data_IF_419093954488
#
_entry.id   IF_419093954488
#
_cell.length_a   1.000
_cell.length_b   1.000
_cell.length_c   1.000
_cell.angle_alpha   90.00
_cell.angle_beta   90.00
_cell.angle_gamma   90.00
#
_symmetry.space_group_name_H-M   'P 1'
#
loop_
_entity.id
_entity.type
_entity.pdbx_description
1 polymer ?
#
# COMPACT_ATOMS: atom_id res chain seq x y z
N UNK A 1 8.57 4.68 -44.14
CA UNK A 1 8.28 5.64 -42.87
C UNK A 1 8.01 5.06 -41.56
N UNK A 2 8.65 4.80 -41.02
CA UNK A 2 8.94 4.14 -39.81
C UNK A 2 8.22 4.76 -38.53
N UNK A 3 7.25 4.40 -38.14
CA UNK A 3 6.28 5.08 -37.05
C UNK A 3 7.07 4.75 -35.64
N UNK A 4 7.65 5.99 -35.33
CA UNK A 4 7.56 6.38 -33.68
C UNK A 4 6.59 6.63 -32.99
N UNK A 5 6.47 5.58 -32.11
CA UNK A 5 5.38 5.57 -30.80
C UNK A 5 5.90 6.68 -29.66
N UNK A 6 5.02 7.71 -29.96
CA UNK A 6 5.61 8.41 -28.56
C UNK A 6 6.19 8.01 -27.48
N UNK A 7 6.90 8.34 -26.89
CA UNK A 7 7.30 7.28 -25.15
C UNK A 7 6.28 8.05 -23.96
N UNK A 8 4.95 8.65 -24.62
CA UNK A 8 4.42 9.50 -23.56
C UNK A 8 3.36 8.51 -22.75
N UNK A 9 2.35 7.28 -23.93
CA UNK A 9 1.52 6.88 -23.67
C UNK A 9 1.81 4.86 -22.52
N UNK A 10 2.80 4.91 -21.94
CA UNK A 10 3.11 4.05 -21.26
C UNK A 10 3.13 4.02 -19.46
N UNK A 11 1.65 4.95 -19.32
CA UNK A 11 1.25 5.92 -17.44
C UNK A 11 -0.27 6.11 -17.76
N UNK A 12 -1.07 5.33 -18.44
CA UNK A 12 -2.51 5.99 -18.33
C UNK A 12 -3.18 4.61 -18.87
N UNK A 13 -3.34 3.65 -17.78
CA UNK A 13 -4.48 2.86 -17.37
C UNK A 13 -3.71 2.29 -15.97
N UNK A 14 -4.69 2.66 -15.01
CA UNK A 14 -4.52 1.87 -13.62
C UNK A 14 -4.40 0.18 -14.11
N UNK A 15 -3.78 -0.28 -14.44
CA UNK A 15 -3.89 -2.01 -14.20
C UNK A 15 -4.24 -2.24 -13.25
N UNK A 16 -5.79 -2.99 -13.74
CA UNK A 16 -6.43 -3.59 -12.98
C UNK A 16 -6.31 -5.25 -12.21
N UNK A 17 -4.91 -5.09 -11.67
CA UNK A 17 -4.11 -5.70 -10.90
C UNK A 17 -4.78 -6.11 -9.67
N UNK A 18 -5.00 -6.89 -9.56
CA UNK A 18 -6.34 -6.86 -7.66
C UNK A 18 -4.87 -6.65 -6.93
N UNK A 19 -3.96 -7.05 -6.99
CA UNK A 19 -2.73 -6.95 -5.66
C UNK A 19 -2.01 -5.09 -6.07
N UNK A 20 -2.41 -4.83 -7.20
CA UNK A 20 -1.83 -3.51 -7.43
C UNK A 20 -1.66 -2.18 -6.12
N UNK A 21 -2.37 -2.32 -5.45
CA UNK A 21 -2.94 -1.38 -4.22
C UNK A 21 -1.59 -1.78 -3.32
N UNK A 22 -1.66 -3.14 -2.77
CA UNK A 22 -0.90 -3.82 -2.03
C UNK A 22 0.74 -3.25 -2.73
N UNK A 23 0.67 -3.61 -3.70
CA UNK A 23 2.22 -3.56 -3.91
C UNK A 23 2.70 -2.15 -3.75
N UNK A 24 1.71 -1.30 -4.10
CA UNK A 24 1.63 0.67 -3.92
C UNK A 24 1.94 0.83 -2.66
N UNK A 25 1.35 0.33 -1.84
CA UNK A 25 1.48 0.07 -0.18
C UNK A 25 2.89 -0.58 0.47
N UNK A 26 3.65 -1.64 -0.26
CA UNK A 26 4.58 -2.16 -0.53
C UNK A 26 5.88 -1.23 -0.43
N UNK A 27 5.90 -0.44 -2.11
CA UNK A 27 6.90 0.21 -2.39
C UNK A 27 6.89 1.54 -1.30
N UNK A 28 5.83 2.08 -0.92
CA UNK A 28 5.93 3.73 -0.09
C UNK A 28 6.41 3.22 0.91
N UNK A 29 6.00 1.93 1.81
CA UNK A 29 6.81 1.59 3.03
C UNK A 29 8.43 0.87 3.05
N UNK A 30 8.60 0.66 1.93
CA UNK A 30 10.44 0.14 1.85
C UNK A 30 10.91 1.65 1.42
N UNK A 31 10.30 2.52 0.96
CA UNK A 31 10.74 4.02 0.37
C UNK A 31 11.10 4.50 1.69
N UNK A 32 10.15 4.21 2.86
CA UNK A 32 10.22 4.89 4.38
C UNK A 32 11.27 4.70 5.52
N UNK A 33 11.50 3.09 4.87
CA UNK A 33 12.57 1.89 5.58
C UNK A 33 14.21 2.65 5.59
N UNK A 34 14.55 2.49 6.75
CA UNK A 34 16.08 3.08 6.63
C UNK A 34 17.07 2.09 5.93
N UNK A 35 16.90 0.95 5.44
CA UNK A 35 17.71 0.33 4.48
C UNK A 35 17.36 0.33 3.25
N UNK A 36 16.56 1.61 2.81
CA UNK A 36 16.33 2.19 1.55
C UNK A 36 17.03 3.82 1.59
N UNK A 37 16.97 3.92 2.93
CA UNK A 37 18.18 5.61 3.02
C UNK A 37 19.64 5.54 3.11
N UNK A 38 20.15 3.86 3.57
CA UNK A 38 21.49 3.82 3.37
C UNK A 38 21.72 3.46 1.80
N UNK A 39 21.06 3.46 0.93
CA UNK A 39 21.77 3.18 -0.59
C UNK A 39 21.67 1.91 -1.04
N UNK A 40 20.42 0.79 0.30
CA UNK A 40 20.67 -0.45 -0.19
C UNK A 40 19.36 -0.61 -1.62
N UNK A 41 19.59 -2.15 -2.21
CA UNK A 41 18.30 -2.19 -2.97
C UNK A 41 17.43 -2.60 -2.56
N UNK A 42 16.36 -2.33 -3.17
CA UNK A 42 14.65 -2.45 -2.93
C UNK A 42 14.07 -4.31 -2.61
N UNK A 43 15.20 -5.09 -3.33
CA UNK A 43 14.95 -6.64 -2.88
C UNK A 43 16.02 -6.79 -1.73
N UNK A 44 17.09 -5.82 -1.67
CA UNK A 44 17.72 -6.17 -0.27
C UNK A 44 16.83 -5.99 1.09
N UNK A 45 16.45 -4.70 1.05
CA UNK A 45 15.31 -4.06 1.90
C UNK A 45 14.07 -4.60 2.48
N UNK A 46 13.37 -5.06 0.99
CA UNK A 46 12.41 -6.66 1.50
C UNK A 46 12.50 -7.80 2.62
N UNK A 47 14.35 -8.35 2.82
CA UNK A 47 14.85 -9.11 3.12
C UNK A 47 15.43 -8.81 4.09
N UNK A 48 15.44 -7.52 4.78
CA UNK A 48 16.42 -6.88 5.69
C UNK A 48 15.15 -7.28 6.74
N UNK A 49 16.30 -7.51 8.46
CA UNK A 49 15.56 -7.46 9.64
C UNK A 49 15.01 -5.88 10.22
N UNK A 50 15.46 -5.02 9.26
CA UNK A 50 15.24 -3.79 9.98
C UNK A 50 14.06 -2.87 9.26
N UNK A 51 13.07 -3.91 8.89
CA UNK A 51 12.34 -3.53 7.88
C UNK A 51 10.52 -3.26 9.26
N UNK A 52 10.19 -2.27 9.12
CA UNK A 52 8.99 -2.71 10.15
C UNK A 52 8.18 -3.32 10.37
N UNK A 53 7.55 -3.87 11.05
CA UNK A 53 6.65 -4.92 10.94
C UNK A 53 5.19 -4.43 10.12
N UNK A 54 4.51 -3.43 10.27
CA UNK A 54 3.29 -3.02 9.06
C UNK A 54 4.16 -3.72 7.47
N UNK A 55 5.40 -2.87 6.98
CA UNK A 55 5.81 -3.05 5.78
C UNK A 55 5.50 -5.38 5.74
N UNK A 56 5.81 -5.66 6.95
CA UNK A 56 5.93 -7.00 6.23
C UNK A 56 4.75 -7.65 7.14
N UNK A 57 3.43 -7.54 7.22
CA UNK A 57 2.06 -7.50 6.97
C UNK A 57 1.77 -7.09 5.58
N UNK A 58 2.15 -5.94 4.79
CA UNK A 58 1.73 -5.63 3.09
C UNK A 58 3.01 -6.71 2.65
N UNK A 59 3.78 -7.53 3.00
CA UNK A 59 4.20 -8.22 2.01
C UNK A 59 3.81 -9.64 2.43
N UNK A 60 2.95 -9.96 3.71
CA UNK A 60 2.10 -10.98 3.66
C UNK A 60 1.09 -10.66 2.91
N UNK A 61 0.35 -9.86 3.24
CA UNK A 61 -0.92 -9.86 2.20
C UNK A 61 -0.50 -9.86 0.68
N UNK A 62 0.77 -9.27 -0.15
CA UNK A 62 0.55 -9.30 -1.25
C UNK A 62 0.80 -11.07 -1.56
N UNK A 63 1.96 -11.71 -0.74
CA UNK A 63 1.70 -12.81 -1.16
C UNK A 63 0.73 -14.06 -1.35
N UNK A 64 0.16 -13.55 -0.20
CA UNK A 64 -1.79 -14.07 -0.38
C UNK A 64 -2.36 -13.73 -1.21
N UNK A 65 -2.45 -12.55 -2.06
CA UNK A 65 -2.98 -11.74 -2.99
C UNK A 65 -2.45 -12.67 -4.38
N UNK A 66 -1.16 -12.64 -4.56
CA UNK A 66 -0.97 -13.49 -5.63
C UNK A 66 -1.38 -14.75 -5.73
N UNK A 67 -1.09 -15.16 -4.37
CA UNK A 67 -1.56 -16.83 -4.70
C UNK A 67 -3.61 -16.92 -4.90
N UNK A 68 -4.04 -16.07 -3.98
CA UNK A 68 -5.06 -16.37 -4.22
C UNK A 68 -5.38 -16.22 -6.11
N UNK A 69 -5.12 -15.07 -6.47
CA UNK A 69 -4.59 -15.13 -8.10
C UNK A 69 -4.48 -16.48 -9.12
N UNK A 70 -3.86 -17.30 -8.69
CA UNK A 70 -3.52 -18.22 -9.08
C UNK A 70 -4.70 -19.62 -8.60
N UNK A 71 -5.31 -19.27 -7.77
CA UNK A 71 -6.33 -20.11 -6.83
C UNK A 71 -7.81 -20.25 -8.07
N UNK A 72 -8.03 -21.42 -8.47
CA UNK A 72 -9.44 -21.42 -8.88
C UNK A 72 -10.72 -20.75 -8.99
N UNK A 73 -10.89 -21.25 -7.27
CA UNK A 73 -11.91 -20.81 -6.66
C UNK A 73 -12.13 -19.56 -6.59
N UNK A 74 -10.97 -18.54 -6.52
CA UNK A 74 -11.12 -17.40 -5.86
C UNK A 74 -11.18 -16.44 -7.62
N UNK A 75 -10.93 -17.38 -8.72
CA UNK A 75 -11.30 -16.79 -9.92
C UNK A 75 -12.95 -16.30 -10.25
N UNK A 76 -13.73 -16.82 -9.86
CA UNK A 76 -15.34 -16.58 -9.51
C UNK A 76 -15.58 -15.44 -8.69
N UNK A 77 -15.38 -15.58 -7.43
CA UNK A 77 -15.34 -15.09 -6.49
C UNK A 77 -14.79 -13.43 -6.09
N UNK A 78 -14.04 -13.00 -7.23
CA UNK A 78 -12.70 -12.13 -6.98
C UNK A 78 -11.37 -13.13 -5.74
N UNK A 79 -10.56 -11.86 -5.74
CA UNK A 79 -9.11 -12.32 -4.83
C UNK A 79 -9.95 -11.69 -3.57
N UNK A 80 -9.64 -12.83 -2.42
CA UNK A 80 -10.10 -12.43 -0.97
C UNK A 80 -9.22 -11.75 -0.73
N UNK A 81 -8.18 -11.59 -0.80
CA UNK A 81 -6.86 -10.83 0.15
C UNK A 81 -6.76 -9.34 -0.77
N UNK A 82 -7.16 -9.30 -2.06
CA UNK A 82 -7.08 -7.88 -2.22
C UNK A 82 -8.18 -7.27 -2.00
N UNK A 83 -9.05 -7.66 -1.99
CA UNK A 83 -10.69 -7.01 -0.91
C UNK A 83 -10.16 -6.47 0.77
N UNK A 84 -9.86 -8.02 0.77
CA UNK A 84 -9.98 -7.63 2.64
C UNK A 84 -8.62 -6.62 2.82
N UNK A 85 -7.79 -6.38 2.10
CA UNK A 85 -6.95 -4.88 2.11
C UNK A 85 -7.50 -4.08 1.99
N UNK A 86 -8.14 -3.92 0.80
CA UNK A 86 -9.03 -2.94 0.90
C UNK A 86 -9.79 -2.40 1.69
N UNK A 87 -10.70 -3.25 2.10
CA UNK A 87 -11.37 -3.23 3.07
C UNK A 87 -10.43 -2.76 5.05
N UNK A 88 -9.62 -3.10 4.87
CA UNK A 88 -8.09 -2.70 6.30
C UNK A 88 -7.60 -1.59 5.88
N UNK A 89 -7.64 -1.31 4.56
CA UNK A 89 -6.78 0.26 4.36
C UNK A 89 -8.19 1.21 4.48
N UNK A 90 -9.44 0.90 4.22
CA UNK A 90 -10.14 1.90 4.36
C UNK A 90 -10.58 2.23 5.53
N UNK A 91 -10.63 1.42 6.08
CA UNK A 91 -10.42 1.04 8.00
C UNK A 91 -9.78 1.96 8.72
N UNK A 92 -8.63 1.94 8.35
CA UNK A 92 -7.56 3.08 8.87
C UNK A 92 -7.52 4.06 8.45
N UNK A 93 -8.16 4.28 6.94
CA UNK A 93 -8.54 5.63 6.90
C UNK A 93 -9.27 6.23 7.86
N UNK A 94 -10.42 5.83 7.62
CA UNK A 94 -11.80 6.53 8.39
C UNK A 94 -11.23 6.61 9.79
N UNK A 95 -10.35 5.62 11.11
CA UNK A 95 -10.00 6.00 11.91
C UNK A 95 -9.41 7.21 12.12
N UNK A 96 -7.85 6.98 11.19
CA UNK A 96 -7.40 8.21 10.97
C UNK A 96 -8.18 9.79 10.92
N UNK A 97 -9.02 9.76 10.32
CA UNK A 97 -9.89 11.08 10.16
C UNK A 97 -10.90 10.78 11.54
N UNK A 98 -11.33 10.10 11.97
CA UNK A 98 -12.08 10.32 13.57
C UNK A 98 -11.32 10.67 14.39
N UNK A 99 -9.93 10.55 14.75
CA UNK A 99 -9.06 10.29 15.54
C UNK A 99 -8.41 11.82 15.33
N UNK A 100 -8.16 12.78 13.91
CA UNK A 100 -8.24 13.70 13.83
C UNK A 100 -9.66 14.81 14.04
N UNK A 101 -10.57 14.57 13.91
CA UNK A 101 -11.79 15.38 14.30
C UNK A 101 -12.19 15.24 15.74
N UNK A 102 -11.50 14.64 16.55
CA UNK A 102 -11.57 14.30 17.81
C UNK A 102 -10.87 14.84 18.70
N UNK A 103 -10.16 16.05 18.60
CA UNK A 103 -9.44 16.91 19.22
C UNK A 103 -10.06 18.10 19.53
N UNK A 104 -10.49 18.12 20.80
CA UNK A 104 -11.46 19.35 21.22
C UNK A 104 -10.61 20.61 21.72
N UNK A 105 -11.12 21.49 21.28
CA UNK A 105 -10.82 23.03 21.77
C UNK A 105 -9.78 23.44 22.83
N UNK A 106 -9.02 23.71 22.66
CA UNK A 106 -8.14 24.54 23.90
C UNK A 106 -9.03 25.66 24.56
N UNK A 107 -9.07 25.54 26.09
CA UNK A 107 -9.28 25.98 27.22
C UNK A 107 -9.29 27.43 27.11
N UNK A 108 -9.35 28.53 26.54
CA UNK A 108 -9.63 30.19 26.69
C UNK A 108 -9.46 30.35 27.92
N UNK A 109 -8.26 30.36 29.00
CA UNK A 109 -8.32 30.62 30.49
C UNK A 109 -9.03 32.04 30.28
N UNK A 110 -10.12 32.39 31.05
CA UNK A 110 -10.78 33.69 31.05
C UNK A 110 -10.23 34.30 32.64
N UNK A 111 -8.85 34.80 32.35
CA UNK A 111 -8.22 35.87 33.22
C UNK A 111 -8.28 37.27 33.52
N UNK A 112 -8.61 37.38 34.33
CA UNK A 112 -8.40 39.00 34.98
C UNK A 112 -9.98 39.99 34.49
#
# INVERSE_FOLDING_TARGET
MSQTIPEAEYNEAPSRHPCREIKDAIIECVKLSDCMRNGGKFHECMKSKDLEDDCKEFLYAYYKCKKDMFDTRNRFRGNVAAKAFQKDMSEKRRKREEEENESPASPSENKQ
#
